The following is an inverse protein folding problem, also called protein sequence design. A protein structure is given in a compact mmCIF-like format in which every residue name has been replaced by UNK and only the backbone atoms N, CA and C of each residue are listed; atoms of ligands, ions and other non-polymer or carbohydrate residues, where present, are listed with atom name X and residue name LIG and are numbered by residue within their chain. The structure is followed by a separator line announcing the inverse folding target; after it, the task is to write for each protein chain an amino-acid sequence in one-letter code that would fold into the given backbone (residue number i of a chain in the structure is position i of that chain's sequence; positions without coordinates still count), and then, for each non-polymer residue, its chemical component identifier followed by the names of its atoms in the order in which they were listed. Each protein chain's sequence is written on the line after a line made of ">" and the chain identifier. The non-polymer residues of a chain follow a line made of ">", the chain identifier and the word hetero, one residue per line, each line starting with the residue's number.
data_IF_565148549862
#
_entry.id   IF_565148549862
#
_cell.length_a   1.000
_cell.length_b   1.000
_cell.length_c   1.000
_cell.angle_alpha   90.00
_cell.angle_beta   90.00
_cell.angle_gamma   90.00
#
_symmetry.space_group_name_H-M   'P 1'
#
loop_
_entity.id
_entity.type
_entity.pdbx_description
1 polymer ?
#
# COMPACT_ATOMS: atom_id res chain seq x y z
N UNK A 1 23.89 3.46 10.50
CA UNK A 1 22.61 4.54 11.23
C UNK A 1 22.69 4.12 12.77
N UNK A 2 23.11 5.50 13.48
CA UNK A 2 23.54 5.27 14.75
C UNK A 2 22.32 4.28 15.33
N UNK A 3 21.76 3.86 16.14
CA UNK A 3 21.07 3.48 17.22
C UNK A 3 19.97 4.48 17.93
N UNK A 4 19.17 4.77 17.63
CA UNK A 4 18.07 5.58 18.87
C UNK A 4 18.06 4.97 19.74
N UNK A 5 18.24 6.00 20.85
CA UNK A 5 18.55 5.71 22.79
C UNK A 5 17.23 5.52 22.57
N UNK A 6 17.04 4.05 23.81
CA UNK A 6 15.94 3.38 23.90
C UNK A 6 14.77 4.45 24.75
N UNK A 7 15.10 5.61 25.66
CA UNK A 7 14.79 6.36 26.56
C UNK A 7 14.04 7.57 25.24
N UNK A 8 14.49 8.02 24.52
CA UNK A 8 14.03 8.57 22.89
C UNK A 8 12.95 8.12 21.82
N UNK A 9 13.10 6.67 22.08
CA UNK A 9 11.65 5.82 21.22
C UNK A 9 10.81 6.11 22.57
N UNK A 10 10.62 5.53 23.93
CA UNK A 10 9.58 5.91 25.02
C UNK A 10 9.33 7.33 25.24
N UNK A 11 9.44 8.50 24.84
CA UNK A 11 9.24 9.45 24.80
C UNK A 11 8.56 10.06 24.13
N UNK A 12 8.75 9.33 22.54
CA UNK A 12 8.04 9.49 21.64
C UNK A 12 6.94 8.36 21.40
N UNK A 13 6.65 7.68 21.54
CA UNK A 13 5.77 6.88 21.89
C UNK A 13 4.43 7.05 22.77
N UNK A 14 5.15 7.62 24.12
CA UNK A 14 4.13 8.44 25.14
C UNK A 14 3.73 9.45 25.28
N UNK A 15 4.20 10.45 24.21
CA UNK A 15 3.66 11.62 23.67
C UNK A 15 2.79 11.22 22.42
N UNK A 16 3.34 10.16 21.19
CA UNK A 16 2.11 9.57 20.34
C UNK A 16 0.99 9.52 21.55
N UNK A 17 0.78 8.41 22.43
CA UNK A 17 -0.29 7.99 23.03
C UNK A 17 -1.12 9.35 24.35
N UNK A 18 -0.44 9.80 24.48
CA UNK A 18 -1.28 11.46 25.02
C UNK A 18 -1.61 12.31 23.91
N UNK A 19 -1.45 12.70 22.81
CA UNK A 19 -1.92 13.01 21.20
C UNK A 19 -2.91 11.80 20.74
N UNK A 20 -3.07 11.17 20.86
CA UNK A 20 -4.22 10.28 20.49
C UNK A 20 -5.64 10.92 21.04
N UNK A 21 -5.35 10.69 22.31
CA UNK A 21 -6.28 10.55 23.32
C UNK A 21 -6.64 12.06 22.96
N UNK A 22 -5.86 13.06 22.83
CA UNK A 22 -6.27 14.65 22.64
C UNK A 22 -6.96 14.47 21.36
N UNK A 23 -6.87 13.72 20.36
CA UNK A 23 -7.12 13.65 19.10
C UNK A 23 -8.70 13.58 19.04
N UNK A 24 -9.32 12.32 19.44
CA UNK A 24 -10.53 11.57 19.98
C UNK A 24 -11.55 13.28 20.70
N UNK A 25 -10.66 13.50 21.00
CA UNK A 25 -11.81 14.87 22.18
C UNK A 25 -12.38 15.95 20.48
N UNK A 26 -11.92 15.33 19.32
CA UNK A 26 -12.23 16.71 18.52
C UNK A 26 -13.57 16.27 17.37
N UNK A 27 -13.67 14.91 17.71
CA UNK A 27 -14.35 13.88 16.99
C UNK A 27 -15.48 15.04 16.83
N UNK A 28 -16.37 14.90 17.69
CA UNK A 28 -17.73 16.05 17.35
C UNK A 28 -17.53 17.59 17.47
N UNK A 29 -16.02 17.88 17.56
CA UNK A 29 -16.24 19.45 17.10
C UNK A 29 -15.59 19.70 16.00
N UNK A 30 -15.17 18.82 15.27
CA UNK A 30 -13.75 19.12 14.08
C UNK A 30 -14.66 19.90 12.94
N UNK A 31 -15.61 19.67 12.28
CA UNK A 31 -16.43 20.48 11.61
C UNK A 31 -16.88 21.56 12.22
N UNK A 32 -17.16 22.16 13.80
CA UNK A 32 -17.64 23.33 14.07
C UNK A 32 -17.09 24.15 13.77
N UNK A 33 -15.75 24.75 13.46
CA UNK A 33 -15.44 25.78 12.98
C UNK A 33 -14.10 25.72 12.43
N UNK A 34 -13.23 26.78 11.50
CA UNK A 34 -12.33 26.64 10.87
C UNK A 34 -10.93 25.92 12.24
N UNK A 35 -11.43 26.78 12.73
CA UNK A 35 -9.64 26.82 14.00
C UNK A 35 -9.73 25.23 14.52
N UNK A 36 -11.30 24.67 14.46
CA UNK A 36 -11.21 22.73 15.51
C UNK A 36 -10.56 22.17 13.97
N UNK A 37 -11.38 22.76 13.09
CA UNK A 37 -10.72 21.91 11.55
C UNK A 37 -9.57 21.68 11.41
N UNK A 38 -9.01 22.76 11.74
CA UNK A 38 -7.32 23.14 11.56
C UNK A 38 -6.41 22.57 12.70
N UNK A 39 -6.77 22.65 13.79
CA UNK A 39 -6.17 22.12 14.42
C UNK A 39 -6.35 20.54 14.94
N UNK A 40 -7.15 19.69 14.48
CA UNK A 40 -7.78 18.30 14.20
C UNK A 40 -6.89 17.70 13.35
N UNK A 41 -6.90 18.68 12.01
CA UNK A 41 -5.78 18.23 10.36
C UNK A 41 -4.40 18.13 11.21
N UNK A 42 -4.01 18.92 11.87
CA UNK A 42 -2.51 19.00 12.52
C UNK A 42 -2.30 17.77 13.11
N UNK A 43 -3.02 18.13 14.43
CA UNK A 43 -2.76 17.00 15.30
C UNK A 43 -3.10 15.72 14.83
N UNK A 44 -3.53 15.28 13.75
CA UNK A 44 -3.32 14.20 13.07
C UNK A 44 -1.74 13.94 12.58
N UNK A 45 -1.57 14.93 11.42
CA UNK A 45 -0.43 14.65 11.06
C UNK A 45 0.95 14.48 12.04
N UNK A 46 0.84 15.69 13.13
CA UNK A 46 1.90 15.33 14.32
C UNK A 46 1.43 14.06 14.47
N UNK A 47 0.83 13.56 14.68
CA UNK A 47 0.95 12.25 15.36
C UNK A 47 0.97 11.02 14.66
N UNK A 48 0.41 11.15 13.37
CA UNK A 48 1.35 11.12 12.42
C UNK A 48 2.35 10.44 12.11
N UNK A 49 3.34 11.47 11.80
CA UNK A 49 4.84 11.63 12.01
C UNK A 49 5.25 10.89 12.97
N UNK A 50 4.89 10.60 13.71
CA UNK A 50 5.75 10.08 15.29
C UNK A 50 5.36 8.63 15.50
N UNK A 51 4.43 8.48 15.01
CA UNK A 51 4.17 7.23 14.79
C UNK A 51 4.57 6.29 13.70
N UNK A 52 4.54 6.69 12.80
CA UNK A 52 5.45 6.56 11.53
C UNK A 52 6.72 5.99 11.64
N UNK A 53 7.44 7.62 12.03
CA UNK A 53 8.73 6.81 12.79
C UNK A 53 9.47 6.12 13.58
N UNK A 54 8.52 6.26 14.49
CA UNK A 54 8.53 4.56 15.76
C UNK A 54 8.30 3.70 14.56
N UNK A 55 7.29 3.26 13.65
CA UNK A 55 7.09 2.08 13.37
C UNK A 55 8.17 1.56 12.17
N UNK A 56 8.56 2.51 11.71
CA UNK A 56 9.89 2.11 10.47
C UNK A 56 10.88 1.99 11.42
N UNK A 57 11.45 2.73 12.49
CA UNK A 57 12.26 2.00 13.40
C UNK A 57 12.73 0.66 13.77
N UNK A 58 11.73 0.49 14.81
CA UNK A 58 11.21 -0.47 15.24
C UNK A 58 11.08 -1.99 14.33
N UNK A 59 10.14 -1.64 12.93
CA UNK A 59 10.27 -2.94 11.78
C UNK A 59 11.80 -3.07 11.23
N UNK A 60 12.46 -1.81 11.19
CA UNK A 60 13.82 -1.79 10.01
C UNK A 60 14.78 -2.25 12.00
N UNK A 61 14.77 -2.42 12.54
CA UNK A 61 15.38 -2.46 13.81
C UNK A 61 15.63 -4.39 14.14
N UNK A 62 13.87 -4.55 13.91
CA UNK A 62 13.47 -5.95 14.03
C UNK A 62 14.03 -7.41 13.03
N UNK A 63 13.88 -6.17 11.60
CA UNK A 63 14.22 -6.75 10.17
C UNK A 63 16.18 -7.26 10.58
N UNK A 64 16.53 -6.43 11.13
CA UNK A 64 18.24 -6.80 10.97
C UNK A 64 18.28 -7.94 12.10
N UNK A 65 17.24 -8.30 12.70
CA UNK A 65 17.98 -9.70 13.97
C UNK A 65 16.70 -10.34 14.24
N UNK A 66 15.45 -11.95 13.51
CA UNK A 66 14.60 -11.23 13.46
C UNK A 66 14.24 -12.32 15.03
N UNK A 67 15.31 -12.87 15.46
CA UNK A 67 15.33 -13.98 16.89
C UNK A 67 15.61 -13.12 17.97
N UNK A 68 15.59 -11.71 17.94
CA UNK A 68 16.11 -10.75 19.41
C UNK A 68 14.06 -10.74 19.58
N UNK A 69 13.85 -11.25 20.36
CA UNK A 69 12.70 -11.17 21.34
C UNK A 69 12.38 -9.60 21.83
N UNK A 70 13.41 -8.96 21.85
CA UNK A 70 12.66 -7.92 22.25
C UNK A 70 12.39 -6.68 21.56
N UNK A 71 13.25 -6.86 20.13
CA UNK A 71 12.92 -5.73 19.32
C UNK A 71 11.29 -6.34 18.12
N UNK A 72 11.00 -7.88 18.57
CA UNK A 72 9.51 -8.30 18.52
C UNK A 72 8.77 -7.25 19.46
N UNK A 73 8.89 -7.66 20.46
CA UNK A 73 7.99 -6.93 21.49
C UNK A 73 7.98 -5.51 21.48
N UNK A 74 9.02 -4.68 21.05
CA UNK A 74 8.77 -3.15 20.67
C UNK A 74 8.43 -2.78 19.30
N UNK A 75 8.12 -3.57 18.29
CA UNK A 75 7.16 -3.73 16.87
C UNK A 75 6.15 -4.00 17.13
N UNK A 76 5.89 -4.74 18.09
CA UNK A 76 4.27 -5.40 18.35
C UNK A 76 3.96 -4.50 19.29
N UNK A 77 4.26 -3.66 20.36
CA UNK A 77 3.78 -2.40 20.93
C UNK A 77 4.13 -0.90 20.16
N UNK A 78 4.87 -0.75 18.81
CA UNK A 78 4.57 -0.02 17.93
C UNK A 78 2.96 0.33 17.10
N UNK A 79 3.29 -1.48 16.98
CA UNK A 79 2.27 -1.70 15.47
C UNK A 79 0.62 -1.61 16.76
N UNK A 80 0.69 -2.00 18.01
CA UNK A 80 -0.24 -1.82 18.42
C UNK A 80 -1.00 0.03 18.76
N UNK A 81 -0.10 1.05 18.85
CA UNK A 81 -0.47 2.42 18.72
C UNK A 81 -0.66 2.79 17.39
N UNK A 82 -0.12 2.36 16.92
CA UNK A 82 -1.00 2.71 15.33
C UNK A 82 -1.98 2.35 14.97
N UNK A 83 -2.74 0.92 15.60
CA UNK A 83 -4.10 0.32 15.23
C UNK A 83 -4.42 1.38 15.88
N UNK A 84 -4.34 2.13 17.91
CA UNK A 84 -5.35 2.80 18.31
C UNK A 84 -5.11 3.71 17.83
N UNK A 85 -4.45 4.79 17.20
CA UNK A 85 -4.12 5.93 16.15
C UNK A 85 -5.19 5.81 15.51
N UNK A 86 -5.32 4.65 14.27
CA UNK A 86 -6.05 4.64 13.00
C UNK A 86 -7.26 4.39 13.86
N UNK A 87 -7.69 3.68 14.81
CA UNK A 87 -9.38 3.48 15.98
C UNK A 87 -9.56 5.32 15.99
N UNK A 88 -8.81 5.78 16.86
CA UNK A 88 -9.21 7.36 17.59
C UNK A 88 -9.29 8.50 15.98
N UNK A 89 -8.78 7.65 14.67
CA UNK A 89 -8.76 8.95 14.05
C UNK A 89 -9.78 8.59 12.89
N UNK A 90 -10.43 7.75 12.70
CA UNK A 90 -12.04 7.30 12.14
C UNK A 90 -12.88 8.23 11.51
N UNK A 91 -12.93 9.21 12.44
CA UNK A 91 -13.92 10.36 12.25
C UNK A 91 -12.92 11.21 11.42
N UNK A 92 -11.94 11.53 10.99
CA UNK A 92 -11.48 12.60 9.85
C UNK A 92 -12.12 12.64 9.03
N UNK A 93 -11.82 11.31 8.15
CA UNK A 93 -12.83 11.53 6.49
C UNK A 93 -13.52 11.74 5.89
N UNK A 94 -14.33 10.82 7.53
CA UNK A 94 -16.18 11.58 7.23
C UNK A 94 -16.46 12.56 7.39
N UNK A 95 -15.96 13.48 8.33
CA UNK A 95 -16.08 14.52 8.58
C UNK A 95 -16.00 15.38 7.66
N UNK A 96 -14.92 15.12 6.83
CA UNK A 96 -14.08 16.48 5.58
C UNK A 96 -15.36 16.11 4.77
N UNK A 97 -15.52 15.24 4.31
CA UNK A 97 -16.89 14.57 3.14
C UNK A 97 -17.95 15.27 3.66
N UNK A 98 -18.54 15.63 4.84
CA UNK A 98 -19.41 16.06 5.16
C UNK A 98 -19.88 17.58 4.81
N UNK A 99 -18.32 18.16 4.70
CA UNK A 99 -18.18 19.58 4.49
C UNK A 99 -18.94 19.96 2.59
N UNK A 100 -19.50 20.95 2.76
CA UNK A 100 -19.66 21.49 1.40
C UNK A 100 -18.77 22.59 1.14
N UNK A 101 -18.36 22.63 -0.48
CA UNK A 101 -17.55 23.44 -0.90
C UNK A 101 -17.22 24.96 -0.61
N UNK A 102 -18.68 25.23 0.00
CA UNK A 102 -18.82 26.77 0.32
C UNK A 102 -18.20 26.76 1.94
N UNK A 103 -18.55 26.46 2.82
CA UNK A 103 -18.08 25.78 3.92
C UNK A 103 -16.53 25.83 3.67
N UNK A 104 -16.05 24.77 3.21
CA UNK A 104 -14.59 24.69 2.86
C UNK A 104 -13.99 25.68 2.70
N UNK A 105 -14.04 26.15 1.59
CA UNK A 105 -13.51 28.29 1.06
C UNK A 105 -13.79 28.75 2.51
N UNK A 106 -14.43 29.02 3.26
CA UNK A 106 -14.87 29.70 4.32
C UNK A 106 -13.58 29.35 5.12
N UNK A 107 -13.62 27.81 5.44
CA UNK A 107 -12.22 27.54 6.24
C UNK A 107 -11.25 28.02 5.89
N UNK A 108 -10.90 28.17 4.94
CA UNK A 108 -9.63 28.21 4.20
C UNK A 108 -9.06 29.86 4.19
N UNK A 109 -9.92 30.63 4.28
CA UNK A 109 -10.26 32.14 4.16
C UNK A 109 -9.84 32.31 5.59
N UNK A 110 -10.50 31.70 6.21
CA UNK A 110 -10.19 32.12 8.12
C UNK A 110 -9.38 31.85 8.70
N UNK A 111 -8.67 30.36 8.15
CA UNK A 111 -7.36 29.88 9.32
C UNK A 111 -6.48 29.67 7.58
N UNK A 112 -5.54 30.43 7.77
CA UNK A 112 -4.73 30.64 6.94
C UNK A 112 -3.77 29.31 6.40
N UNK A 113 -3.04 28.70 7.52
CA UNK A 113 -2.42 27.37 7.89
C UNK A 113 -2.86 26.39 7.49
N UNK A 114 -4.51 26.38 7.38
CA UNK A 114 -4.89 25.43 6.63
C UNK A 114 -4.88 24.99 4.88
N UNK A 115 -3.97 25.92 4.46
CA UNK A 115 -3.68 25.81 2.96
C UNK A 115 -2.63 25.00 3.07
N UNK A 116 -1.76 24.76 4.22
CA UNK A 116 -0.54 23.62 4.39
C UNK A 116 -1.18 22.25 4.07
N UNK A 117 -2.19 22.02 4.77
CA UNK A 117 -3.16 20.47 4.36
C UNK A 117 -3.59 20.41 3.06
N UNK A 118 -3.88 21.45 2.08
CA UNK A 118 -4.97 21.20 0.90
C UNK A 118 -5.02 20.30 0.19
N UNK A 119 -3.41 20.05 -0.05
CA UNK A 119 -3.75 18.60 -0.98
C UNK A 119 -4.34 17.22 -0.32
N UNK A 120 -3.99 17.16 1.04
CA UNK A 120 -4.83 15.84 2.08
C UNK A 120 -5.95 16.14 1.60
N UNK A 121 -6.95 17.23 1.90
CA UNK A 121 -8.05 17.45 1.68
C UNK A 121 -8.69 17.37 0.34
N UNK A 122 -8.04 17.59 -0.66
CA UNK A 122 -8.43 17.51 -2.14
C UNK A 122 -8.82 16.04 -2.15
N UNK A 123 -7.70 15.38 -1.88
CA UNK A 123 -7.13 14.05 -2.19
C UNK A 123 -8.54 12.92 -1.84
N UNK A 124 -9.13 13.96 0.10
CA UNK A 124 -10.40 13.28 0.55
C UNK A 124 -11.32 13.42 -0.29
N UNK A 125 -11.44 14.71 -0.76
CA UNK A 125 -12.64 14.98 -1.72
C UNK A 125 -12.71 14.40 -3.53
N UNK A 126 -11.44 14.04 -3.57
CA UNK A 126 -11.75 13.53 -4.53
C UNK A 126 -11.91 12.06 -4.67
N UNK A 127 -11.69 11.27 -3.87
CA UNK A 127 -12.82 9.78 -3.60
C UNK A 127 -14.29 10.05 -2.85
N UNK A 128 -14.49 11.27 -2.73
CA UNK A 128 -16.35 11.27 -2.42
C UNK A 128 -16.91 10.69 -3.35
N UNK A 129 -16.93 11.00 -4.92
CA UNK A 129 -17.96 10.25 -5.69
C UNK A 129 -17.54 8.25 -5.46
N UNK A 130 -16.14 8.11 -4.99
CA UNK A 130 -15.84 6.62 -4.86
C UNK A 130 -16.10 6.00 -3.40
N UNK A 131 -16.72 6.61 -2.48
CA UNK A 131 -16.97 6.66 -1.37
C UNK A 131 -18.43 5.44 -1.38
N UNK A 132 -18.43 4.35 -0.32
CA UNK A 132 -20.28 3.88 -0.35
C UNK A 132 -20.84 4.12 0.83
N UNK A 133 -21.62 4.03 0.70
CA UNK A 133 -22.66 4.28 1.99
C UNK A 133 -22.35 3.51 3.09
N UNK A 134 -22.77 3.81 4.69
CA UNK A 134 -22.01 2.99 5.64
C UNK A 134 -22.20 1.59 6.14
N UNK A 135 -23.61 1.18 5.61
CA UNK A 135 -23.71 -0.39 5.18
C UNK A 135 -22.99 -1.34 4.22
N UNK A 136 -22.91 -0.25 2.85
CA UNK A 136 -22.16 -0.92 2.06
C UNK A 136 -20.72 -0.91 2.19
N UNK A 137 -20.19 -0.08 3.18
CA UNK A 137 -18.41 0.08 3.41
C UNK A 137 -18.34 -1.30 4.84
N UNK A 138 -19.56 -1.48 5.80
CA UNK A 138 -19.31 -2.39 6.40
C UNK A 138 -19.23 -3.89 6.03
N UNK A 139 -20.00 -4.38 4.94
CA UNK A 139 -20.28 -5.16 4.03
C UNK A 139 -18.76 -5.63 3.25
N UNK A 140 -18.13 -4.25 2.63
CA UNK A 140 -17.11 -4.09 2.00
C UNK A 140 -15.95 -4.84 3.10
N UNK A 141 -15.85 -4.10 4.18
CA UNK A 141 -14.97 -4.41 5.18
C UNK A 141 -15.28 -5.47 5.88
N UNK A 142 -16.17 -6.20 6.25
CA UNK A 142 -16.46 -8.15 6.00
C UNK A 142 -15.90 -8.70 5.05
N UNK A 143 -16.06 -8.62 3.43
CA UNK A 143 -14.94 -9.45 2.47
C UNK A 143 -14.06 -9.15 2.39
N UNK A 144 -13.27 -7.79 2.74
CA UNK A 144 -12.18 -7.36 2.42
C UNK A 144 -11.02 -8.68 2.86
N UNK A 145 -11.57 -9.13 3.53
CA UNK A 145 -10.62 -10.51 4.34
C UNK A 145 -10.77 -11.83 2.84
N UNK A 146 -11.01 -11.40 2.29
CA UNK A 146 -11.16 -12.48 1.25
C UNK A 146 -10.77 -11.58 0.06
N UNK A 147 -10.88 -10.85 -0.22
CA UNK A 147 -10.43 -9.80 -1.67
C UNK A 147 -8.66 -9.94 -1.32
N UNK A 148 -8.29 -10.31 -2.55
CA UNK A 148 -6.64 -10.40 -3.00
C UNK A 148 -6.43 -12.02 -2.16
N UNK A 149 -6.77 -12.61 -2.03
CA UNK A 149 -6.38 -14.36 -1.57
C UNK A 149 -6.07 -15.13 -2.56
N UNK A 150 -6.63 -14.47 -4.16
CA UNK A 150 -6.19 -14.95 -5.07
C UNK A 150 -4.80 -14.54 -5.74
N UNK A 151 -4.33 -13.68 -5.41
CA UNK A 151 -2.49 -12.98 -5.33
C UNK A 151 -1.86 -13.93 -4.26
N UNK A 152 -2.47 -14.29 -2.77
CA UNK A 152 -1.37 -14.85 -2.14
C UNK A 152 -1.58 -16.23 -2.21
N UNK A 153 -2.48 -16.63 -3.28
CA UNK A 153 -2.27 -18.25 -3.79
C UNK A 153 -1.32 -17.55 -4.60
N UNK A 154 -1.26 -17.61 -5.62
CA UNK A 154 -0.26 -17.07 -6.42
C UNK A 154 0.92 -16.93 -6.13
N UNK A 155 1.30 -16.54 -4.98
CA UNK A 155 2.51 -15.85 -4.05
C UNK A 155 2.95 -16.94 -3.57
N UNK A 156 2.10 -18.12 -2.80
CA UNK A 156 2.31 -19.30 -2.12
C UNK A 156 3.23 -20.11 -3.35
N UNK A 157 1.87 -20.44 -4.65
CA UNK A 157 2.04 -21.73 -5.50
C UNK A 157 3.39 -21.17 -6.25
N UNK A 158 3.74 -19.70 -6.57
CA UNK A 158 5.22 -19.65 -7.16
C UNK A 158 6.50 -20.10 -6.48
N UNK A 159 6.16 -19.44 -4.98
CA UNK A 159 7.59 -19.05 -3.88
C UNK A 159 7.79 -20.73 -3.32
N UNK A 160 6.67 -21.50 -3.02
CA UNK A 160 6.56 -22.71 -2.11
C UNK A 160 6.72 -24.04 -2.66
N UNK A 161 5.76 -23.98 -3.84
CA UNK A 161 5.34 -25.31 -4.74
C UNK A 161 6.07 -25.28 -5.71
N UNK A 162 6.50 -24.35 -6.45
CA UNK A 162 7.26 -24.79 -7.75
C UNK A 162 8.73 -24.92 -7.53
N UNK A 163 8.86 -25.62 -8.24
CA UNK A 163 10.43 -26.22 -8.37
C UNK A 163 11.13 -26.38 -9.92
N UNK A 164 11.73 -25.50 -10.12
CA UNK A 164 12.36 -25.37 -11.60
C UNK A 164 13.15 -26.45 -11.99
N UNK A 165 14.29 -27.11 -11.32
CA UNK A 165 14.89 -27.66 -11.44
C UNK A 165 16.16 -27.19 -11.08
N UNK A 166 17.79 -27.69 -12.15
CA UNK A 166 19.17 -27.37 -12.16
C UNK A 166 19.34 -26.85 -13.34
N UNK A 167 20.25 -26.04 -13.33
CA UNK A 167 20.80 -25.26 -14.57
C UNK A 167 22.34 -25.16 -14.35
N UNK A 168 23.11 -25.71 -15.53
CA UNK A 168 24.45 -26.06 -15.62
C UNK A 168 25.26 -24.69 -15.88
N UNK A 169 26.09 -24.38 -15.19
CA UNK A 169 26.49 -22.12 -15.24
C UNK A 169 27.82 -22.61 -16.32
N UNK A 170 28.04 -21.68 -16.72
CA UNK A 170 29.37 -21.07 -17.37
C UNK A 170 30.74 -22.53 -17.15
N UNK A 171 30.56 -22.42 -15.71
CA UNK A 171 31.83 -23.65 -15.49
C UNK A 171 32.00 -24.83 -15.18
N UNK A 172 30.50 -25.25 -15.89
CA UNK A 172 30.03 -26.65 -15.59
C UNK A 172 29.02 -27.12 -14.58
N UNK A 173 29.33 -26.06 -13.53
CA UNK A 173 28.35 -26.31 -12.39
C UNK A 173 27.06 -26.63 -12.39
N UNK A 174 26.46 -27.48 -11.97
CA UNK A 174 24.87 -27.20 -11.62
C UNK A 174 24.49 -26.71 -10.80
N UNK A 175 23.73 -25.90 -10.65
CA UNK A 175 23.15 -25.05 -9.76
C UNK A 175 21.38 -24.89 -9.66
N UNK A 176 20.48 -25.23 -8.70
CA UNK A 176 19.35 -25.09 -8.74
C UNK A 176 18.66 -23.77 -9.06
N UNK A 177 17.85 -23.50 -10.17
CA UNK A 177 17.00 -22.80 -10.71
C UNK A 177 15.96 -21.97 -9.68
N UNK A 178 16.24 -20.80 -9.14
CA UNK A 178 14.91 -20.45 -8.18
C UNK A 178 14.39 -18.73 -9.54
N UNK A 179 13.66 -18.27 -8.88
CA UNK A 179 13.18 -17.18 -9.29
C UNK A 179 14.11 -16.00 -8.72
N UNK A 180 15.02 -15.72 -7.76
CA UNK A 180 15.26 -14.89 -7.09
C UNK A 180 17.11 -15.37 -7.91
N UNK A 181 17.13 -16.28 -8.20
CA UNK A 181 18.54 -16.69 -9.33
C UNK A 181 18.88 -16.70 -10.71
N UNK A 182 17.20 -16.28 -11.08
CA UNK A 182 17.11 -16.36 -12.55
C UNK A 182 17.81 -15.28 -13.28
N UNK A 183 17.97 -14.16 -12.94
CA UNK A 183 18.48 -12.92 -13.20
C UNK A 183 19.83 -13.31 -13.45
N UNK A 184 20.71 -13.93 -12.90
CA UNK A 184 22.24 -14.35 -13.16
C UNK A 184 22.49 -14.74 -14.32
N UNK A 185 21.49 -16.19 -14.28
CA UNK A 185 21.90 -16.79 -15.64
C UNK A 185 21.42 -15.99 -17.10
N UNK A 186 20.72 -15.41 -16.68
CA UNK A 186 20.07 -14.70 -18.22
C UNK A 186 21.10 -13.44 -18.74
N UNK A 187 21.51 -13.03 -17.39
CA UNK A 187 22.52 -12.38 -18.07
C UNK A 187 24.24 -12.81 -18.00
N UNK A 188 24.35 -14.14 -17.98
CA UNK A 188 25.24 -15.07 -18.43
C UNK A 188 26.07 -14.02 -19.77
N UNK A 189 27.21 -14.30 -20.00
CA UNK A 189 28.11 -14.01 -21.28
C UNK A 189 27.67 -15.29 -22.07
N UNK A 190 27.81 -16.46 -21.63
CA UNK A 190 26.99 -18.02 -22.47
C UNK A 190 25.87 -17.44 -22.62
N UNK A 191 25.69 -17.73 -24.06
CA UNK A 191 24.33 -17.58 -24.23
C UNK A 191 23.74 -19.03 -24.14
N UNK A 192 24.53 -20.35 -24.24
CA UNK A 192 23.76 -21.62 -23.91
C UNK A 192 23.49 -21.15 -22.52
N UNK A 193 24.30 -20.84 -21.89
CA UNK A 193 23.54 -20.70 -19.68
C UNK A 193 22.24 -19.96 -20.03
N UNK A 194 22.04 -18.82 -20.50
CA UNK A 194 21.03 -18.32 -20.81
C UNK A 194 19.53 -19.12 -21.63
N UNK A 195 19.95 -19.50 -22.91
CA UNK A 195 18.75 -20.31 -23.47
C UNK A 195 18.70 -21.68 -22.48
N UNK A 196 19.52 -22.26 -21.74
CA UNK A 196 19.22 -23.56 -20.51
C UNK A 196 18.09 -22.83 -19.53
N UNK A 197 18.78 -21.68 -19.00
CA UNK A 197 17.91 -21.38 -17.79
C UNK A 197 16.60 -20.78 -18.40
N UNK A 198 16.18 -19.66 -19.38
CA UNK A 198 15.17 -19.55 -20.40
C UNK A 198 14.48 -20.55 -20.22
N UNK A 199 14.71 -22.20 -21.14
CA UNK A 199 14.24 -22.91 -21.33
C UNK A 199 13.66 -23.78 -19.49
N UNK A 200 14.61 -23.97 -18.82
CA UNK A 200 14.25 -24.29 -17.71
C UNK A 200 13.42 -24.12 -16.40
N UNK A 201 13.02 -22.65 -16.93
CA UNK A 201 12.29 -21.90 -16.19
C UNK A 201 10.58 -21.85 -16.55
N UNK A 202 10.89 -21.61 -18.03
CA UNK A 202 9.42 -21.49 -18.72
C UNK A 202 9.06 -22.88 -18.92
N UNK A 203 9.70 -23.57 -19.00
CA UNK A 203 8.95 -25.07 -19.44
C UNK A 203 8.11 -25.63 -17.78
N UNK A 204 8.63 -25.54 -16.40
CA UNK A 204 8.17 -25.44 -15.48
C UNK A 204 6.26 -24.32 -15.31
N UNK A 205 6.50 -23.05 -15.96
CA UNK A 205 5.53 -22.67 -15.78
C UNK A 205 4.77 -22.94 -16.56
N UNK A 206 4.87 -23.57 -18.26
CA UNK A 206 4.08 -23.78 -18.83
C UNK A 206 3.00 -25.50 -18.37
N UNK A 207 3.47 -26.04 -17.26
CA UNK A 207 2.67 -27.67 -16.45
C UNK A 207 1.46 -26.52 -16.32
N UNK A 208 1.83 -25.61 -15.44
CA UNK A 208 0.29 -24.61 -14.95
C UNK A 208 0.08 -24.00 -15.55
N UNK A 209 -0.04 -23.66 -17.15
CA UNK A 209 -0.88 -22.64 -18.19
C UNK A 209 -2.11 -22.20 -17.21
N UNK A 210 -3.04 -23.20 -17.16
CA UNK A 210 -4.62 -23.56 -16.69
C UNK A 210 -4.65 -22.93 -15.16
N UNK A 211 -3.61 -23.13 -14.16
CA UNK A 211 -3.77 -22.48 -13.18
C UNK A 211 -3.50 -21.12 -12.94
N UNK A 212 -2.21 -20.70 -13.57
CA UNK A 212 -2.40 -19.17 -13.83
C UNK A 212 -3.11 -18.61 -14.20
N UNK A 213 -3.87 -19.03 -15.72
CA UNK A 213 -4.80 -18.39 -16.43
C UNK A 213 -5.65 -17.91 -15.39
N UNK A 214 -6.03 -19.05 -14.59
CA UNK A 214 -7.47 -19.42 -14.35
C UNK A 214 -7.24 -17.76 -12.93
N UNK A 215 -6.19 -18.04 -12.15
CA UNK A 215 -5.48 -16.67 -11.20
C UNK A 215 -5.89 -15.89 -11.81
N UNK A 216 -5.57 -15.39 -13.15
CA UNK A 216 -5.35 -13.89 -13.66
C UNK A 216 -6.78 -13.70 -13.63
N UNK A 217 -7.92 -14.77 -14.32
CA UNK A 217 -8.99 -14.50 -14.58
C UNK A 217 -9.85 -14.22 -13.38
N UNK A 218 -9.33 -14.71 -12.37
CA UNK A 218 -9.95 -14.37 -11.04
C UNK A 218 -9.66 -12.87 -10.17
N UNK A 219 -8.49 -12.67 -10.11
CA UNK A 219 -7.93 -10.98 -10.27
C UNK A 219 -8.77 -10.36 -11.30
N UNK A 220 -8.49 -10.59 -12.34
CA UNK A 220 -9.50 -9.54 -13.56
C UNK A 220 -10.85 -9.28 -12.64
N UNK A 221 -11.35 -10.65 -12.80
CA UNK A 221 -12.88 -10.13 -12.27
C UNK A 221 -13.09 -9.88 -10.95
N UNK A 222 -12.23 -9.34 -9.83
CA UNK A 222 -12.09 -9.38 -8.68
C UNK A 222 -12.14 -7.47 -8.65
N UNK A 223 -11.21 -7.12 -9.75
CA UNK A 223 -10.62 -5.79 -9.70
C UNK A 223 -11.65 -5.39 -10.76
N UNK A 224 -12.67 -5.74 -11.61
CA UNK A 224 -13.88 -5.09 -12.20
C UNK A 224 -14.27 -5.23 -11.42
N UNK A 225 -14.94 -6.48 -10.62
CA UNK A 225 -16.08 -6.31 -9.52
C UNK A 225 -16.14 -4.89 -8.39
N UNK A 226 -14.68 -4.83 -7.90
CA UNK A 226 -14.67 -3.75 -6.75
C UNK A 226 -14.75 -2.23 -7.80
N UNK A 227 -13.73 -2.06 -8.74
CA UNK A 227 -14.24 -1.00 -9.93
C UNK A 227 -15.86 -0.42 -9.86
N UNK A 228 -16.40 -1.39 -10.37
CA UNK A 228 -18.35 -1.01 -10.42
C UNK A 228 -18.52 -1.19 -9.07
N UNK A 229 -18.48 -1.21 -7.85
CA UNK A 229 -18.89 -1.44 -6.40
C UNK A 229 -18.38 0.18 -5.78
N UNK A 230 -17.35 0.56 -6.37
CA UNK A 230 -16.82 2.08 -6.08
C UNK A 230 -17.32 3.03 -6.97
N UNK A 231 -17.85 2.51 -7.92
CA UNK A 231 -18.37 3.66 -9.22
C UNK A 231 -16.93 4.43 -9.43
N UNK A 232 -16.10 3.27 -10.40
CA UNK A 232 -15.36 3.61 -11.37
C UNK A 232 -15.86 2.88 -12.43
N UNK A 233 -15.34 3.49 -13.85
CA UNK A 233 -15.85 3.38 -15.17
C UNK A 233 -15.10 1.97 -15.76
N UNK A 234 -14.27 1.63 -15.05
CA UNK A 234 -13.21 0.74 -15.37
C UNK A 234 -11.93 0.28 -14.15
N UNK A 235 -11.63 -1.08 -14.25
CA UNK A 235 -10.67 -1.29 -13.31
C UNK A 235 -9.41 -0.06 -13.44
N UNK A 236 -8.90 -0.23 -14.64
CA UNK A 236 -7.84 0.67 -15.03
C UNK A 236 -8.09 1.65 -14.36
N UNK A 237 -8.95 2.53 -14.60
CA UNK A 237 -9.55 3.95 -14.29
C UNK A 237 -9.62 3.63 -12.32
N UNK A 238 -9.97 2.79 -11.69
CA UNK A 238 -9.90 2.48 -10.16
C UNK A 238 -8.20 2.20 -10.00
N UNK A 239 -7.41 1.71 -10.57
CA UNK A 239 -5.94 1.47 -10.14
C UNK A 239 -5.19 2.85 -10.87
N UNK A 240 -5.35 3.68 -11.74
CA UNK A 240 -4.48 4.55 -11.93
C UNK A 240 -5.17 5.87 -11.04
N UNK A 241 -6.27 5.94 -10.40
CA UNK A 241 -7.14 7.26 -9.82
C UNK A 241 -6.13 7.42 -8.44
N UNK A 242 -5.66 6.05 -7.71
CA UNK A 242 -4.42 6.22 -6.38
C UNK A 242 -3.25 7.28 -6.83
N UNK A 243 -2.85 7.55 -7.58
CA UNK A 243 -1.95 8.20 -8.24
C UNK A 243 -2.06 9.20 -8.91
N UNK A 244 -3.13 9.73 -9.06
CA UNK A 244 -4.10 10.90 -9.78
C UNK A 244 -3.70 11.24 -11.59
N UNK A 245 -3.18 10.01 -12.25
CA UNK A 245 -3.09 9.59 -13.31
C UNK A 245 -4.52 9.49 -14.38
N UNK A 246 -4.50 9.84 -15.16
CA UNK A 246 -5.02 10.18 -16.34
C UNK A 246 -5.08 8.97 -17.23
N UNK A 247 -6.66 8.30 -17.80
CA UNK A 247 -6.35 7.18 -18.57
C UNK A 247 -5.74 7.44 -19.60
N UNK A 248 -5.57 8.85 -20.29
CA UNK A 248 -4.65 9.32 -21.30
C UNK A 248 -3.43 9.11 -21.36
N UNK A 249 -2.42 9.25 -20.03
CA UNK A 249 -1.75 9.64 -19.86
C UNK A 249 -0.90 7.55 -19.78
N UNK A 250 -2.09 7.12 -19.73
CA UNK A 250 -1.74 5.42 -19.76
C UNK A 250 -1.56 5.11 -21.15
N UNK A 251 -2.68 5.64 -22.00
CA UNK A 251 -2.78 5.03 -23.46
C UNK A 251 -1.30 5.55 -24.17
N UNK A 252 -1.18 6.83 -23.92
CA UNK A 252 -0.09 7.65 -24.46
C UNK A 252 1.16 6.86 -24.45
N UNK A 253 1.10 6.50 -23.13
CA UNK A 253 2.76 5.95 -22.99
C UNK A 253 2.25 4.31 -23.98
N UNK A 254 1.61 3.66 -23.72
CA UNK A 254 1.34 2.33 -24.90
C UNK A 254 1.46 3.11 -26.26
N UNK A 255 0.90 3.79 -26.35
CA UNK A 255 0.90 4.33 -28.29
C UNK A 255 2.63 4.40 -28.39
N UNK A 256 3.01 5.24 -27.57
CA UNK A 256 4.25 5.37 -27.62
C UNK A 256 5.42 4.73 -27.68
N UNK A 257 5.35 3.59 -27.39
CA UNK A 257 6.30 2.28 -27.36
C UNK A 257 5.79 1.39 -28.00
N UNK A 258 4.10 1.38 -28.88
CA UNK A 258 4.21 0.60 -29.91
C UNK A 258 4.74 1.16 -31.19
N UNK A 259 5.03 2.54 -31.49
CA UNK A 259 5.74 3.28 -32.31
C UNK A 259 6.97 3.05 -32.21
N UNK A 260 7.98 2.13 -31.15
CA UNK A 260 9.06 2.18 -31.32
C UNK A 260 9.40 0.59 -31.69
N UNK A 261 8.30 -0.12 -31.44
CA UNK A 261 8.85 -1.69 -31.37
C UNK A 261 9.28 -2.20 -32.47
N UNK A 262 9.29 -1.86 -33.66
CA UNK A 262 9.80 -1.59 -35.09
C UNK A 262 11.50 -1.14 -35.42
N UNK A 263 11.47 -0.91 -33.77
CA UNK A 263 13.28 -0.64 -33.82
C UNK A 263 13.80 -1.89 -32.76
#
# INVERSE_FOLDING_TARGET
>A
AGEIPQALLQKDYDKAKKLIKKLGSFEKKMIVNSSNFYKTIKLYFDIDRIVTKLSIYTSLSFDLDTSDNSKQELSEKVSNLRSDFSKCSYFIVPNILKLDNKTLKLFYKEEKLLKEYKYYIDEVYRYKKHTLGDNEEKIMSSIGKIIGTCYDTYELFKDCDMSFGNVIDSDGKEIELTNSNYSLFIESKDRKVRERAFNTLYSEYKKYTNTYASLIATNMKELSTLAKIYKYDTAIAMSLFGDDVSIDVYNNLIDSVHEKIGY
#
